data_IF_594879379336
#
_entry.id   IF_594879379336
#
_cell.length_a   1.000
_cell.length_b   1.000
_cell.length_c   1.000
_cell.angle_alpha   90.00
_cell.angle_beta   90.00
_cell.angle_gamma   90.00
#
_symmetry.space_group_name_H-M   'P 1'
#
loop_
_entity.id
_entity.type
_entity.pdbx_description
1 polymer ?
#
# COMPACT_ATOMS: atom_id res chain seq x y z
N UNK A 1 8.41 -63.78 -30.87
CA UNK A 1 9.65 -62.91 -31.27
C UNK A 1 8.99 -62.31 -32.37
N UNK A 2 9.88 -61.17 -32.19
CA UNK A 2 9.56 -59.97 -33.41
C UNK A 2 8.37 -59.45 -33.83
N UNK A 3 8.09 -58.31 -33.93
CA UNK A 3 6.98 -57.34 -33.91
C UNK A 3 7.56 -56.40 -34.33
N UNK A 4 7.34 -55.63 -35.63
CA UNK A 4 7.87 -54.70 -36.31
C UNK A 4 7.93 -53.26 -35.45
N UNK A 5 9.24 -52.47 -35.47
CA UNK A 5 9.02 -51.03 -34.99
C UNK A 5 8.43 -50.11 -36.18
N UNK A 6 7.59 -49.08 -35.44
CA UNK A 6 6.95 -48.00 -36.12
C UNK A 6 7.64 -47.11 -36.03
N UNK A 7 8.77 -45.94 -36.82
CA UNK A 7 9.40 -44.76 -37.12
C UNK A 7 8.23 -43.98 -36.90
N UNK A 8 8.03 -42.84 -36.28
CA UNK A 8 6.93 -41.71 -36.53
C UNK A 8 8.21 -40.83 -35.87
N UNK A 9 8.57 -40.16 -37.08
CA UNK A 9 8.94 -38.88 -37.33
C UNK A 9 8.30 -37.62 -37.05
N UNK A 10 8.41 -36.79 -35.90
CA UNK A 10 7.60 -35.42 -35.26
C UNK A 10 8.13 -34.61 -36.27
N UNK A 11 6.94 -34.12 -37.06
CA UNK A 11 7.41 -32.55 -38.27
C UNK A 11 7.22 -31.70 -37.03
N UNK A 12 7.90 -30.48 -37.40
CA UNK A 12 7.82 -29.31 -37.10
C UNK A 12 6.64 -28.61 -37.71
N UNK A 13 5.60 -28.61 -37.25
CA UNK A 13 4.68 -27.27 -37.76
C UNK A 13 4.16 -26.21 -36.97
N UNK A 14 4.37 -25.08 -37.29
CA UNK A 14 3.96 -23.92 -36.32
C UNK A 14 2.08 -23.51 -35.59
N UNK A 15 1.74 -23.65 -34.47
CA UNK A 15 0.69 -23.35 -34.22
C UNK A 15 0.32 -22.05 -34.08
N UNK A 16 -0.22 -21.71 -35.34
CA UNK A 16 -1.39 -20.20 -35.75
C UNK A 16 -1.63 -19.77 -34.49
N UNK A 17 -1.62 -18.80 -33.78
CA UNK A 17 -2.65 -17.91 -33.28
C UNK A 17 -3.88 -17.45 -33.92
N UNK A 18 -5.08 -18.35 -33.99
CA UNK A 18 -6.14 -18.01 -34.60
C UNK A 18 -6.96 -17.25 -33.18
N UNK A 19 -7.31 -15.94 -33.33
CA UNK A 19 -8.30 -15.25 -33.22
C UNK A 19 -9.12 -16.23 -32.33
N UNK A 20 -9.29 -15.95 -31.04
CA UNK A 20 -10.94 -15.12 -30.13
C UNK A 20 -10.83 -13.83 -30.14
N UNK A 21 -11.78 -13.57 -31.10
CA UNK A 21 -12.33 -11.74 -30.55
C UNK A 21 -13.67 -12.58 -29.97
N UNK A 22 -13.04 -12.16 -28.50
CA UNK A 22 -13.86 -12.04 -27.30
C UNK A 22 -15.06 -11.06 -28.05
N UNK A 23 -16.13 -11.22 -27.78
CA UNK A 23 -17.22 -10.12 -28.23
C UNK A 23 -17.18 -8.75 -26.86
N UNK A 24 -17.16 -7.69 -27.63
CA UNK A 24 -16.97 -6.45 -27.33
C UNK A 24 -17.98 -6.42 -26.14
N UNK A 25 -17.36 -6.34 -24.57
CA UNK A 25 -18.41 -6.18 -23.61
C UNK A 25 -18.82 -4.66 -23.71
N UNK A 26 -20.10 -4.01 -24.60
CA UNK A 26 -20.62 -3.02 -24.54
C UNK A 26 -20.71 -2.83 -22.83
N UNK A 27 -19.72 -2.00 -22.86
CA UNK A 27 -19.82 -1.11 -20.98
C UNK A 27 -20.78 -0.34 -21.84
N UNK A 28 -21.91 -1.24 -21.32
CA UNK A 28 -23.92 -0.21 -20.95
C UNK A 28 -22.66 1.09 -19.77
N UNK A 29 -22.28 1.56 -20.00
CA UNK A 29 -22.25 3.19 -19.09
C UNK A 29 -23.74 3.07 -18.22
N UNK A 30 -23.87 3.27 -17.29
CA UNK A 30 -25.28 2.63 -16.39
C UNK A 30 -25.92 4.58 -17.23
N UNK A 31 -26.81 4.15 -17.73
CA UNK A 31 -28.31 5.03 -18.20
C UNK A 31 -28.04 5.88 -16.97
N UNK A 32 -28.26 7.14 -16.74
CA UNK A 32 -28.45 8.11 -16.34
C UNK A 32 -29.85 8.14 -15.34
N UNK A 33 -29.60 6.78 -14.53
CA UNK A 33 -30.56 6.75 -13.45
C UNK A 33 -30.61 8.31 -12.53
N UNK A 34 -31.38 9.37 -12.50
CA UNK A 34 -31.09 10.32 -11.94
C UNK A 34 -31.36 9.76 -9.89
N UNK A 35 -30.10 10.02 -9.75
CA UNK A 35 -29.43 9.79 -8.51
C UNK A 35 -30.77 10.43 -7.67
N UNK A 36 -31.93 9.84 -7.25
CA UNK A 36 -32.55 10.37 -6.20
C UNK A 36 -31.77 10.15 -5.03
N UNK A 37 -31.38 10.92 -4.42
CA UNK A 37 -30.47 11.03 -3.26
C UNK A 37 -31.38 10.84 -2.61
N UNK A 38 -30.84 9.95 -1.58
CA UNK A 38 -32.28 9.64 -0.44
C UNK A 38 -31.81 10.74 0.56
N UNK A 39 -33.27 11.34 1.19
CA UNK A 39 -33.11 12.29 2.05
C UNK A 39 -32.89 11.74 2.81
N UNK A 40 -31.47 11.56 3.63
CA UNK A 40 -30.88 11.03 4.54
C UNK A 40 -31.64 11.80 6.18
N UNK A 41 -31.93 11.33 6.81
CA UNK A 41 -32.04 12.07 8.28
C UNK A 41 -31.20 12.75 8.93
N UNK A 42 -29.85 12.54 8.57
CA UNK A 42 -28.71 12.88 9.30
C UNK A 42 -28.20 14.26 8.69
N UNK A 43 -28.00 14.88 9.81
CA UNK A 43 -27.35 16.24 9.56
C UNK A 43 -26.42 16.11 8.07
N UNK A 44 -26.61 16.97 7.09
CA UNK A 44 -25.81 17.15 5.93
C UNK A 44 -24.31 17.54 6.67
N UNK A 45 -23.20 16.61 6.24
CA UNK A 45 -21.95 17.38 6.24
C UNK A 45 -21.63 18.76 6.13
N UNK A 46 -21.55 19.54 7.06
CA UNK A 46 -21.27 20.91 6.86
C UNK A 46 -19.69 21.26 6.41
N UNK A 47 -20.06 21.15 5.00
CA UNK A 47 -18.82 21.30 3.95
C UNK A 47 -17.76 22.62 3.99
N UNK A 48 -18.92 23.55 4.53
CA UNK A 48 -18.01 25.07 4.76
C UNK A 48 -17.34 25.04 5.91
N UNK A 49 -17.45 23.89 7.06
CA UNK A 49 -16.37 23.53 7.78
C UNK A 49 -15.09 22.88 7.60
N UNK A 50 -15.63 22.08 6.82
CA UNK A 50 -14.00 21.22 6.35
C UNK A 50 -13.12 21.55 5.65
N UNK A 51 -13.76 22.24 4.14
CA UNK A 51 -13.40 22.99 2.95
C UNK A 51 -13.89 24.45 2.88
N UNK A 52 -13.61 25.81 3.60
CA UNK A 52 -14.38 26.56 3.69
C UNK A 52 -13.94 27.47 2.20
N UNK A 53 -12.76 26.81 1.53
CA UNK A 53 -11.92 27.49 0.14
C UNK A 53 -12.73 26.58 -0.90
N UNK A 54 -13.91 25.66 -0.79
CA UNK A 54 -14.52 25.15 -1.64
C UNK A 54 -13.34 24.69 -2.80
N UNK A 55 -11.94 24.06 -2.17
CA UNK A 55 -10.88 23.75 -2.94
C UNK A 55 -11.22 21.96 -3.66
N UNK A 56 -12.38 21.15 -2.85
CA UNK A 56 -12.20 20.09 -3.18
C UNK A 56 -13.87 20.22 -3.95
N UNK A 57 -14.14 19.04 -5.31
CA UNK A 57 -15.67 19.03 -5.77
C UNK A 57 -16.30 18.33 -4.89
N UNK A 58 -17.54 18.91 -4.48
CA UNK A 58 -18.37 18.46 -3.63
C UNK A 58 -19.66 18.98 -4.03
N UNK A 59 -20.99 18.27 -3.25
CA UNK A 59 -22.08 18.89 -3.51
C UNK A 59 -22.41 19.83 -2.79
N UNK A 60 -23.12 21.20 -3.51
CA UNK A 60 -23.37 22.52 -4.12
C UNK A 60 -22.46 22.98 -4.73
N UNK A 61 -21.49 22.20 -4.99
CA UNK A 61 -20.85 22.82 -6.82
C UNK A 61 -21.87 22.98 -7.78
N UNK A 62 -21.97 23.87 -8.88
CA UNK A 62 -22.80 23.42 -9.76
C UNK A 62 -22.14 22.57 -10.97
N UNK A 63 -20.91 22.33 -10.74
CA UNK A 63 -20.53 20.90 -11.52
C UNK A 63 -20.92 19.71 -11.00
N UNK A 64 -21.49 19.77 -9.69
CA UNK A 64 -21.83 18.50 -9.16
C UNK A 64 -23.27 17.90 -9.32
N UNK A 65 -22.91 16.48 -9.53
CA UNK A 65 -24.15 15.89 -10.29
C UNK A 65 -25.29 16.33 -11.52
N UNK A 66 -24.44 17.09 -11.91
CA UNK A 66 -24.98 18.13 -12.92
C UNK A 66 -25.23 17.26 -14.16
N UNK A 67 -26.35 17.11 -15.47
CA UNK A 67 -26.70 16.59 -16.20
C UNK A 67 -25.02 16.55 -17.36
N UNK A 68 -24.31 17.29 -17.25
CA UNK A 68 -23.37 17.24 -18.09
C UNK A 68 -22.03 16.75 -17.02
N UNK A 69 -21.17 16.10 -17.52
CA UNK A 69 -20.05 15.39 -16.95
C UNK A 69 -19.31 16.55 -16.66
N UNK A 70 -18.44 17.04 -15.38
CA UNK A 70 -17.18 17.59 -15.47
C UNK A 70 -16.05 17.39 -15.96
N UNK A 71 -15.68 18.66 -16.77
CA UNK A 71 -14.01 18.24 -16.88
C UNK A 71 -13.71 18.32 -15.79
N UNK A 72 -13.09 16.39 -15.79
CA UNK A 72 -11.90 15.79 -14.87
C UNK A 72 -11.17 16.27 -15.53
N UNK A 73 -9.68 16.77 -14.47
CA UNK A 73 -8.39 17.11 -14.54
C UNK A 73 -7.96 15.00 -13.40
N UNK A 74 -7.26 14.63 -14.84
CA UNK A 74 -7.17 12.96 -13.70
C UNK A 74 -5.64 13.19 -12.98
N UNK A 75 -5.36 13.21 -12.07
CA UNK A 75 -4.06 12.91 -11.54
C UNK A 75 -3.74 11.60 -11.61
N UNK A 76 -2.30 10.99 -11.70
CA UNK A 76 -1.62 9.60 -11.17
C UNK A 76 -1.90 9.22 -10.07
N UNK A 77 -2.18 8.22 -9.68
CA UNK A 77 -2.62 8.11 -8.01
C UNK A 77 -0.94 7.24 -7.50
N UNK A 78 -0.57 6.68 -8.06
CA UNK A 78 0.79 6.03 -8.01
C UNK A 78 1.86 7.37 -7.50
N UNK A 79 1.57 8.22 -8.40
CA UNK A 79 2.76 9.55 -8.62
C UNK A 79 2.55 9.71 -7.35
N UNK A 80 1.50 9.83 -6.87
CA UNK A 80 0.58 11.05 -5.79
C UNK A 80 0.96 9.75 -4.53
N UNK A 81 1.14 8.92 -4.58
CA UNK A 81 1.33 8.13 -3.47
C UNK A 81 0.47 7.53 -2.61
N UNK A 82 -0.79 6.94 -3.03
CA UNK A 82 -2.46 7.28 -3.28
C UNK A 82 -2.50 5.33 -3.34
N UNK A 83 -2.89 5.02 -2.45
CA UNK A 83 -3.35 3.42 -3.06
C UNK A 83 -4.54 3.47 -1.41
N UNK A 84 -4.98 2.00 -1.84
CA UNK A 84 -6.33 1.40 -0.63
C UNK A 84 -5.55 0.24 -0.11
N UNK A 85 -6.38 -0.21 1.24
CA UNK A 85 -6.20 -1.80 1.25
C UNK A 85 -7.37 -2.05 1.35
N UNK A 86 -8.21 -3.70 1.92
CA UNK A 86 -8.77 -3.81 1.90
C UNK A 86 -9.28 -5.30 3.72
N UNK A 87 -9.66 -4.87 4.39
CA UNK A 87 -9.45 -5.49 5.43
C UNK A 87 -10.92 -5.77 6.07
N UNK A 88 -10.78 -7.03 6.29
CA UNK A 88 -12.43 -7.43 6.47
C UNK A 88 -13.66 -6.69 6.50
N UNK A 89 -13.58 -7.01 4.87
CA UNK A 89 -14.70 -5.79 4.09
C UNK A 89 -14.72 -4.58 4.20
N UNK A 90 -13.89 -3.71 4.96
CA UNK A 90 -13.39 -2.59 4.93
C UNK A 90 -12.28 -1.75 4.55
N UNK A 91 -12.51 -1.08 3.35
CA UNK A 91 -11.70 -0.09 2.98
C UNK A 91 -10.81 1.01 3.77
N UNK A 92 -9.33 0.76 2.88
CA UNK A 92 -8.77 1.89 4.19
C UNK A 92 -7.92 3.03 2.72
N UNK A 93 -8.03 4.05 2.53
CA UNK A 93 -7.44 4.76 1.57
C UNK A 93 -5.94 5.46 2.31
N UNK A 94 -4.64 5.61 1.88
CA UNK A 94 -3.98 5.70 2.31
C UNK A 94 -3.24 6.75 1.58
N UNK A 95 -2.63 7.80 1.73
CA UNK A 95 -1.81 9.15 1.24
C UNK A 95 -0.45 8.67 2.14
N UNK A 96 0.37 8.29 1.42
CA UNK A 96 1.95 8.24 1.44
C UNK A 96 2.52 9.31 0.41
N UNK A 97 2.46 10.28 -0.25
CA UNK A 97 2.50 11.34 -1.16
C UNK A 97 2.14 13.07 -0.24
N UNK A 98 2.72 13.35 -0.78
CA UNK A 98 3.38 14.78 0.06
C UNK A 98 2.17 15.74 -0.23
N UNK A 99 1.07 15.75 -0.91
CA UNK A 99 -0.52 16.21 -1.70
C UNK A 99 -1.08 16.31 -0.45
N UNK A 100 -1.89 16.75 0.36
CA UNK A 100 -3.69 17.01 0.86
C UNK A 100 -4.58 16.70 0.26
N UNK A 101 -4.88 15.40 0.42
CA UNK A 101 -6.23 14.79 -0.55
C UNK A 101 -7.62 15.14 0.05
N UNK A 102 -8.24 14.72 -0.68
CA UNK A 102 -10.03 14.61 0.06
C UNK A 102 -10.37 13.59 -0.25
N UNK A 103 -11.36 12.72 0.38
CA UNK A 103 -12.50 11.78 0.06
C UNK A 103 -13.45 11.86 0.49
N UNK A 104 -14.31 12.02 -0.75
CA UNK A 104 -15.75 12.32 -1.21
C UNK A 104 -16.68 10.91 -1.11
N UNK A 105 -17.50 10.22 0.00
CA UNK A 105 -17.96 9.41 -0.07
C UNK A 105 -19.27 9.35 -0.57
N UNK A 106 -20.16 8.14 -1.13
CA UNK A 106 -21.04 8.76 -1.78
C UNK A 106 -21.80 7.33 -1.50
N UNK A 107 -22.91 6.90 -0.43
CA UNK A 107 -23.42 5.24 0.01
C UNK A 107 -25.07 6.16 -0.19
N UNK A 108 -25.44 4.75 -0.44
CA UNK A 108 -27.38 4.67 0.28
C UNK A 108 -27.38 4.47 1.33
N UNK A 109 -25.94 3.60 1.97
CA UNK A 109 -26.26 3.55 3.79
C UNK A 109 -25.43 4.00 4.92
N UNK A 110 -24.96 5.29 3.73
CA UNK A 110 -23.84 6.22 4.74
C UNK A 110 -23.84 7.37 4.25
N UNK A 111 -23.88 8.53 5.35
CA UNK A 111 -23.98 10.16 5.09
C UNK A 111 -22.94 10.32 3.78
N UNK A 112 -23.91 11.15 3.02
CA UNK A 112 -22.24 11.83 1.72
C UNK A 112 -21.42 12.58 2.66
N UNK A 113 -19.90 12.48 2.84
CA UNK A 113 -18.90 12.93 3.61
C UNK A 113 -17.95 13.43 2.88
N UNK A 114 -16.85 14.18 3.34
CA UNK A 114 -15.87 14.98 2.57
C UNK A 114 -14.99 14.56 3.82
N UNK A 115 -13.74 13.93 3.94
CA UNK A 115 -12.84 13.55 4.89
C UNK A 115 -11.39 13.94 4.10
N UNK A 116 -10.66 15.13 4.69
CA UNK A 116 -9.62 15.85 3.98
C UNK A 116 -7.79 14.77 4.70
N UNK A 117 -7.46 13.82 4.20
CA UNK A 117 -6.85 13.28 4.19
C UNK A 117 -4.99 14.11 4.19
N UNK A 118 -3.99 14.38 5.39
CA UNK A 118 -3.17 14.86 5.32
C UNK A 118 -1.72 13.72 4.21
N UNK A 119 -0.92 14.53 4.47
CA UNK A 119 0.31 13.72 3.96
C UNK A 119 0.98 12.54 5.10
N UNK A 120 0.71 11.13 4.73
CA UNK A 120 1.46 10.10 5.78
C UNK A 120 0.38 9.18 6.24
N UNK A 121 -1.05 9.99 6.34
CA UNK A 121 -1.90 8.93 7.11
C UNK A 121 -2.55 8.76 6.31
N UNK A 122 -4.03 7.80 6.74
CA UNK A 122 -5.01 6.82 6.54
C UNK A 122 -6.37 7.03 7.19
N UNK A 123 -7.38 6.70 6.24
CA UNK A 123 -8.66 6.79 6.75
C UNK A 123 -9.54 5.38 6.25
N UNK A 124 -9.80 5.59 7.24
CA UNK A 124 -10.76 4.00 6.62
C UNK A 124 -12.50 4.43 6.39
N UNK A 125 -12.90 3.83 5.03
CA UNK A 125 -13.49 3.95 5.22
C UNK A 125 -14.81 2.99 5.70
N UNK A 126 -16.40 3.04 5.77
CA UNK A 126 -17.21 2.30 6.41
C UNK A 126 -17.41 0.92 5.63
N UNK A 127 -17.81 0.50 6.24
CA UNK A 127 -17.84 -1.23 5.86
C UNK A 127 -19.28 -1.19 5.44
N UNK A 128 -19.38 -0.67 4.29
CA UNK A 128 -20.71 -0.36 3.73
C UNK A 128 -20.82 -0.68 2.44
N UNK A 129 -22.13 -0.58 1.51
CA UNK A 129 -22.01 -0.33 0.10
C UNK A 129 -21.56 1.31 -0.07
N UNK A 130 -20.34 1.78 -0.93
CA UNK A 130 -19.84 3.03 -0.89
C UNK A 130 -19.75 3.27 -2.54
N UNK A 131 -19.56 4.51 -2.92
CA UNK A 131 -18.65 5.02 -3.80
C UNK A 131 -17.85 6.25 -3.08
N UNK A 132 -16.34 6.30 -3.71
CA UNK A 132 -15.37 7.26 -2.78
C UNK A 132 -14.36 7.34 -3.83
N UNK A 133 -14.79 8.86 -3.95
CA UNK A 133 -13.68 9.79 -4.94
C UNK A 133 -12.74 10.26 -4.17
N UNK A 134 -11.68 9.98 -4.55
CA UNK A 134 -9.99 10.41 -4.15
C UNK A 134 -9.68 11.19 -4.89
N UNK A 135 -9.75 12.48 -4.28
CA UNK A 135 -9.20 13.62 -5.14
C UNK A 135 -8.63 15.00 -4.91
N UNK A 136 -7.85 15.50 -5.62
CA UNK A 136 -6.64 16.68 -5.38
C UNK A 136 -7.47 18.11 -5.32
N UNK A 137 -6.70 18.57 -4.91
CA UNK A 137 -7.34 20.34 -4.88
C UNK A 137 -7.97 20.25 -6.66
N UNK A 138 -9.00 21.37 -6.48
CA UNK A 138 -9.12 21.96 -7.82
C UNK A 138 -8.02 22.45 -8.63
N UNK A 139 -7.62 22.48 -10.36
CA UNK A 139 -6.98 22.95 -10.94
C UNK A 139 -7.51 23.56 -12.05
N UNK A 140 -7.02 24.89 -12.48
CA UNK A 140 -7.90 25.86 -13.24
C UNK A 140 -9.31 25.62 -12.67
N UNK A 141 -10.27 25.22 -11.91
CA UNK A 141 -11.42 25.14 -11.59
C UNK A 141 -11.86 24.07 -11.84
N UNK A 142 -11.18 23.16 -12.26
CA UNK A 142 -11.82 21.77 -12.98
C UNK A 142 -11.75 20.95 -11.66
N UNK A 143 -12.23 19.77 -11.17
CA UNK A 143 -12.31 19.03 -10.48
C UNK A 143 -11.17 17.97 -10.84
N UNK A 144 -9.91 17.81 -9.57
CA UNK A 144 -9.36 16.83 -9.57
C UNK A 144 -9.38 15.44 -9.07
N UNK A 145 -9.36 14.32 -9.75
CA UNK A 145 -9.42 12.91 -9.32
C UNK A 145 -8.39 12.29 -9.75
N UNK A 146 -7.91 11.24 -8.48
CA UNK A 146 -7.29 10.62 -8.87
C UNK A 146 -7.48 9.34 -8.60
N UNK A 147 -8.79 9.11 -8.16
CA UNK A 147 -9.31 7.69 -8.48
C UNK A 147 -10.57 7.27 -7.87
N UNK A 148 -11.58 6.13 -7.97
CA UNK A 148 -12.32 5.25 -7.20
C UNK A 148 -12.41 4.78 -6.97
N UNK A 149 -12.48 4.39 -5.23
CA UNK A 149 -13.36 3.00 -5.14
C UNK A 149 -14.54 2.70 -4.83
N UNK A 150 -14.87 1.82 -5.20
CA UNK A 150 -16.38 1.38 -5.08
C UNK A 150 -16.28 -0.09 -4.17
N UNK A 151 -17.18 -0.19 -2.87
CA UNK A 151 -17.05 -1.39 -2.23
C UNK A 151 -18.67 -1.37 -2.73
N UNK A 152 -19.06 -3.25 -2.38
CA UNK A 152 -19.80 -3.78 -2.27
C UNK A 152 -20.12 -5.07 -2.15
N UNK A 153 -20.75 -5.31 -0.85
CA UNK A 153 -20.81 -6.14 0.18
C UNK A 153 -19.68 -6.87 0.59
N UNK A 154 -18.52 -6.21 0.96
CA UNK A 154 -17.42 -5.58 1.60
C UNK A 154 -16.47 -6.67 0.70
N UNK A 155 -16.59 -5.83 -0.95
CA UNK A 155 -15.84 -6.21 -1.91
C UNK A 155 -15.22 -5.08 -2.44
N UNK A 156 -13.95 -4.78 -2.54
CA UNK A 156 -13.66 -3.71 -3.48
C UNK A 156 -14.49 -4.30 -5.45
N UNK A 157 -15.12 -3.43 -5.61
CA UNK A 157 -15.30 -3.53 -7.35
C UNK A 157 -15.00 -2.96 -8.34
N UNK A 158 -14.42 -3.01 -9.88
CA UNK A 158 -14.11 -2.99 -10.60
C UNK A 158 -13.78 -1.39 -10.89
N UNK A 159 -13.57 -0.18 -11.12
CA UNK A 159 -13.42 0.67 -11.56
C UNK A 159 -12.87 1.12 -12.43
N UNK A 160 -13.41 1.96 -13.40
CA UNK A 160 -12.53 2.75 -14.97
C UNK A 160 -11.43 3.89 -14.31
N UNK A 161 -11.49 4.05 -13.03
CA UNK A 161 -10.81 4.97 -12.69
C UNK A 161 -9.92 4.44 -11.11
N UNK A 162 -9.06 3.15 -11.27
CA UNK A 162 -8.72 2.56 -10.09
C UNK A 162 -8.08 3.17 -9.37
N UNK A 163 -7.92 3.36 -8.08
CA UNK A 163 -7.27 3.40 -6.61
C UNK A 163 -6.20 2.39 -7.16
N UNK A 164 -4.87 2.32 -6.90
CA UNK A 164 -4.04 1.18 -6.55
C UNK A 164 -4.82 0.30 -5.55
N UNK A 165 -4.32 -0.95 -5.48
CA UNK A 165 -4.07 -1.94 -4.25
C UNK A 165 -3.28 -1.59 -3.25
N UNK A 166 -3.20 -1.93 -2.16
CA UNK A 166 -1.80 -2.11 -1.13
C UNK A 166 -0.86 -2.99 -2.00
N UNK A 167 -1.03 -3.70 -2.57
CA UNK A 167 -0.13 -4.93 -3.28
C UNK A 167 0.57 -3.95 -4.35
N UNK A 168 -0.77 -3.90 -5.48
CA UNK A 168 0.58 -2.68 -6.38
C UNK A 168 1.19 -2.00 -5.78
N UNK A 169 0.69 -0.53 -5.33
CA UNK A 169 1.89 0.08 -4.46
C UNK A 169 3.20 -0.02 -3.87
N UNK A 170 2.89 -1.74 -3.34
CA UNK A 170 4.32 -1.72 -2.42
C UNK A 170 5.07 -2.28 -3.82
N UNK A 171 4.27 -3.07 -4.46
CA UNK A 171 5.59 -4.07 -5.62
C UNK A 171 5.52 -3.20 -6.63
N UNK A 172 5.23 -1.80 -7.03
CA UNK A 172 5.90 -0.22 -8.04
C UNK A 172 7.38 0.32 -6.75
N UNK A 173 7.16 0.19 -5.69
CA UNK A 173 8.04 1.70 -4.87
C UNK A 173 8.82 0.67 -4.27
N UNK A 174 8.61 -1.05 -3.46
CA UNK A 174 9.60 -1.70 -2.78
C UNK A 174 10.11 -2.90 -3.49
N UNK A 175 11.30 -3.56 -3.00
CA UNK A 175 11.29 -4.73 -3.17
C UNK A 175 10.63 -5.39 -2.60
N UNK A 176 9.45 -6.48 -2.79
CA UNK A 176 8.52 -7.26 -2.48
C UNK A 176 8.65 -8.89 -2.66
N UNK A 177 8.67 -9.37 -2.04
CA UNK A 177 7.97 -11.11 -2.33
C UNK A 177 7.73 -11.20 -3.33
N UNK A 178 6.19 -10.85 -4.08
CA UNK A 178 5.58 -10.84 -5.55
C UNK A 178 6.28 -9.93 -6.33
N UNK A 179 7.24 -8.90 -6.42
CA UNK A 179 7.94 -8.60 -7.21
C UNK A 179 7.92 -9.39 -8.35
N UNK A 180 8.20 -8.94 -9.55
CA UNK A 180 8.42 -10.17 -10.90
C UNK A 180 10.27 -10.37 -10.50
N UNK A 181 10.97 -9.65 -10.21
CA UNK A 181 12.30 -9.15 -10.15
C UNK A 181 12.97 -9.78 -8.40
N UNK A 182 11.70 -10.44 -7.83
CA UNK A 182 12.36 -11.56 -6.56
C UNK A 182 12.98 -12.44 -6.85
N UNK A 183 14.22 -12.76 -6.96
CA UNK A 183 14.48 -13.86 -7.14
C UNK A 183 15.18 -14.52 -5.96
N UNK A 184 14.71 -14.14 -4.83
CA UNK A 184 15.39 -14.69 -3.03
C UNK A 184 16.92 -14.28 -2.61
N UNK A 185 17.63 -13.20 -3.69
CA UNK A 185 18.81 -12.51 -3.30
C UNK A 185 18.36 -11.13 -3.66
N UNK A 186 19.75 -10.21 -3.04
CA UNK A 186 20.66 -8.91 -3.53
C UNK A 186 20.96 -8.89 -4.83
N UNK A 187 20.81 -9.87 -5.97
CA UNK A 187 21.86 -9.51 -7.08
C UNK A 187 20.93 -8.16 -7.65
N UNK A 188 21.58 -7.66 -8.03
CA UNK A 188 20.90 -5.83 -9.10
C UNK A 188 20.44 -5.12 -8.10
N UNK A 189 20.71 -5.23 -6.76
CA UNK A 189 20.28 -3.75 -5.77
C UNK A 189 21.32 -3.06 -5.89
N UNK A 190 20.61 -1.92 -5.43
CA UNK A 190 21.17 -1.21 -5.13
C UNK A 190 21.52 -1.02 -3.02
N UNK A 191 22.72 -0.76 -2.58
CA UNK A 191 22.96 -1.17 -1.51
C UNK A 191 22.93 0.21 -0.94
N UNK A 192 22.40 0.60 -0.10
CA UNK A 192 22.35 2.03 1.01
C UNK A 192 22.72 1.94 2.43
N UNK A 193 23.33 2.62 2.51
CA UNK A 193 24.01 2.83 4.12
C UNK A 193 22.62 3.23 5.14
N UNK A 194 22.47 2.28 5.89
CA UNK A 194 21.45 2.31 6.69
C UNK A 194 21.62 3.52 7.93
N UNK A 195 22.61 3.51 8.45
CA UNK A 195 22.79 4.35 8.88
C UNK A 195 23.25 6.29 8.69
N UNK A 196 23.58 6.35 7.42
CA UNK A 196 23.18 7.40 7.01
C UNK A 196 22.22 7.60 6.39
N UNK A 197 21.13 7.11 6.19
CA UNK A 197 19.54 7.19 6.01
C UNK A 197 18.70 7.05 7.42
N UNK A 198 19.78 7.07 8.72
CA UNK A 198 18.24 7.09 9.42
C UNK A 198 17.99 5.78 10.14
N UNK A 199 18.91 4.79 9.57
CA UNK A 199 17.47 3.17 9.61
C UNK A 199 19.07 2.61 11.05
N UNK A 200 17.82 2.15 12.20
CA UNK A 200 18.79 0.91 13.17
C UNK A 200 17.19 0.38 13.69
N UNK A 201 17.56 -0.70 14.40
CA UNK A 201 16.93 -1.84 15.29
C UNK A 201 17.35 -1.63 16.59
N UNK A 202 16.59 -2.47 17.61
CA UNK A 202 16.88 -2.49 18.98
C UNK A 202 15.95 -3.50 18.95
N UNK A 203 16.76 -4.67 19.69
CA UNK A 203 16.69 -6.22 19.97
C UNK A 203 17.63 -6.53 21.54
N UNK A 204 16.91 -6.91 22.34
CA UNK A 204 17.31 -7.60 23.38
C UNK A 204 17.63 -9.27 23.15
N UNK A 205 18.45 -10.40 23.33
CA UNK A 205 18.62 -11.13 23.50
C UNK A 205 17.77 -12.36 24.41
N UNK A 206 16.90 -12.91 23.91
CA UNK A 206 15.72 -13.80 24.02
C UNK A 206 14.50 -12.97 24.38
N UNK A 207 14.53 -11.84 23.86
CA UNK A 207 13.35 -10.79 23.63
C UNK A 207 12.32 -11.05 22.63
N UNK A 208 10.92 -11.03 23.10
CA UNK A 208 9.85 -11.05 22.47
C UNK A 208 9.59 -10.76 21.12
N UNK A 209 10.05 -9.43 20.87
CA UNK A 209 10.12 -8.23 19.62
C UNK A 209 11.38 -7.58 19.53
N UNK A 210 11.44 -7.63 18.05
CA UNK A 210 12.72 -6.35 17.44
C UNK A 210 11.76 -5.30 16.85
N UNK A 211 12.80 -4.10 17.60
CA UNK A 211 11.91 -2.98 17.04
C UNK A 211 12.70 -2.33 15.92
N UNK A 212 12.27 -1.78 14.70
CA UNK A 212 12.89 -1.47 13.75
C UNK A 212 12.40 0.41 13.70
N UNK A 213 13.60 0.98 13.75
CA UNK A 213 13.31 2.51 13.43
C UNK A 213 13.49 3.19 12.44
N UNK A 214 13.01 4.27 12.19
CA UNK A 214 13.39 4.63 11.14
C UNK A 214 13.63 6.31 11.73
N UNK A 215 14.81 6.94 11.40
CA UNK A 215 15.03 8.25 12.22
C UNK A 215 14.96 9.58 10.78
N UNK A 216 14.70 8.39 9.53
CA UNK A 216 15.06 9.35 8.21
C UNK A 216 13.90 10.07 7.80
N UNK A 217 14.48 10.75 6.62
CA UNK A 217 12.33 11.13 6.15
C UNK A 217 11.98 10.35 4.77
N UNK A 218 12.81 9.65 4.41
CA UNK A 218 12.08 8.70 3.52
C UNK A 218 11.49 7.70 4.17
N UNK A 219 10.15 6.98 3.19
CA UNK A 219 9.44 6.17 3.61
C UNK A 219 10.32 4.26 2.89
N UNK A 220 10.37 3.59 4.19
CA UNK A 220 10.93 2.37 4.23
C UNK A 220 10.04 1.31 4.44
N UNK A 221 10.46 -0.06 3.97
CA UNK A 221 9.72 -1.24 4.19
C UNK A 221 10.63 -2.12 4.99
N UNK A 222 9.73 -3.01 5.88
CA UNK A 222 10.40 -4.02 6.26
C UNK A 222 9.55 -5.15 5.89
N UNK A 223 10.46 -6.54 5.31
CA UNK A 223 10.09 -7.39 4.52
C UNK A 223 10.34 -8.79 5.54
N UNK A 224 9.29 -9.07 6.04
CA UNK A 224 9.69 -10.45 7.50
C UNK A 224 8.31 -11.59 6.97
N UNK A 225 8.82 -12.43 7.91
CA UNK A 225 7.70 -13.49 7.61
C UNK A 225 6.91 -13.46 9.12
N UNK A 226 5.68 -13.53 9.07
CA UNK A 226 4.49 -13.97 9.58
C UNK A 226 4.14 -15.49 9.48
N UNK A 227 4.37 -16.47 10.56
CA UNK A 227 4.28 -17.62 10.47
C UNK A 227 4.93 -18.15 9.40
N UNK A 228 3.85 -18.60 8.34
CA UNK A 228 4.15 -19.04 7.26
C UNK A 228 4.48 -18.07 6.03
N UNK A 229 3.78 -16.62 5.95
CA UNK A 229 3.37 -16.00 5.52
C UNK A 229 4.41 -14.79 5.33
N UNK A 230 4.80 -14.42 3.95
CA UNK A 230 5.48 -13.38 4.05
C UNK A 230 5.23 -11.91 3.95
N UNK A 231 5.55 -10.95 4.32
CA UNK A 231 4.72 -10.03 5.07
C UNK A 231 5.43 -8.47 4.96
N UNK A 232 5.01 -7.27 4.15
CA UNK A 232 6.21 -6.30 4.19
C UNK A 232 5.38 -5.62 5.18
N UNK A 233 5.42 -4.38 6.06
CA UNK A 233 5.69 -3.53 6.90
C UNK A 233 6.44 -1.98 6.45
N UNK A 234 5.55 -1.18 6.36
CA UNK A 234 6.27 0.22 5.77
C UNK A 234 6.84 1.20 7.39
N UNK A 235 7.37 1.64 7.09
CA UNK A 235 7.95 2.13 8.22
C UNK A 235 8.61 3.58 7.72
N UNK A 236 7.46 4.50 8.76
CA UNK A 236 7.40 6.00 8.03
C UNK A 236 8.62 6.73 8.45
N UNK A 237 8.99 7.56 7.86
CA UNK A 237 9.49 8.80 8.38
C UNK A 237 9.51 9.19 9.60
N UNK A 238 10.65 9.30 10.85
CA UNK A 238 10.69 9.73 12.20
C UNK A 238 9.73 8.35 12.98
N UNK A 239 9.91 7.46 12.25
CA UNK A 239 8.42 5.91 13.39
C UNK A 239 9.27 4.96 13.90
N UNK A 240 8.63 3.98 14.30
CA UNK A 240 9.14 2.84 14.63
C UNK A 240 7.95 1.78 14.75
N UNK A 241 8.35 0.31 14.73
CA UNK A 241 7.60 -0.50 14.14
C UNK A 241 8.39 -1.35 14.92
N UNK A 242 7.12 -2.69 15.69
CA UNK A 242 8.04 -3.38 16.62
C UNK A 242 7.35 -4.88 15.85
N UNK A 243 8.19 -5.93 16.09
CA UNK A 243 7.80 -7.38 15.19
C UNK A 243 7.96 -8.27 16.06
N UNK A 244 6.96 -9.25 16.31
CA UNK A 244 7.49 -10.53 17.47
C UNK A 244 8.85 -11.24 17.23
N UNK A 245 9.11 -12.13 17.93
CA UNK A 245 10.32 -12.63 17.82
C UNK A 245 9.92 -13.75 18.55
N UNK A 246 9.78 -14.76 18.36
CA UNK A 246 10.16 -16.43 18.72
C UNK A 246 11.62 -16.58 19.69
N UNK A 247 11.63 -17.16 20.45
CA UNK A 247 12.72 -17.58 21.24
C UNK A 247 12.80 -19.20 20.78
N UNK A 248 11.81 -19.44 20.53
CA UNK A 248 11.29 -21.34 20.26
C UNK A 248 11.95 -21.40 18.41
N UNK A 249 11.77 -20.60 18.04
CA UNK A 249 11.50 -20.81 16.42
C UNK A 249 12.50 -21.75 15.61
N UNK A 250 12.50 -22.60 14.77
CA UNK A 250 13.18 -23.66 14.40
C UNK A 250 14.01 -23.07 12.96
N UNK A 251 13.42 -22.06 12.78
CA UNK A 251 13.90 -21.50 11.88
C UNK A 251 14.92 -20.11 11.86
N UNK A 252 15.54 -18.95 10.79
CA UNK A 252 15.73 -17.83 11.45
C UNK A 252 14.69 -17.11 11.07
N UNK A 253 14.28 -16.13 11.99
CA UNK A 253 13.53 -14.83 11.63
C UNK A 253 14.23 -13.62 11.05
N UNK A 254 14.03 -13.82 9.94
CA UNK A 254 14.65 -12.34 9.01
C UNK A 254 13.93 -11.17 8.79
N UNK A 255 14.16 -10.02 9.26
CA UNK A 255 13.35 -9.27 9.17
C UNK A 255 14.57 -8.78 7.97
N UNK A 256 14.39 -8.13 6.60
CA UNK A 256 15.19 -7.26 5.91
C UNK A 256 14.42 -5.74 5.70
N UNK A 257 15.55 -4.78 5.30
CA UNK A 257 14.85 -3.81 5.02
C UNK A 257 15.02 -3.13 3.74
N UNK A 258 13.78 -2.26 2.93
CA UNK A 258 14.21 -2.04 1.52
C UNK A 258 13.64 -0.62 1.27
N UNK A 259 14.37 0.11 0.88
CA UNK A 259 13.97 1.53 0.28
C UNK A 259 13.03 1.50 -0.61
N UNK A 260 12.63 2.92 -1.28
CA UNK A 260 12.13 3.25 -2.24
C UNK A 260 12.94 3.02 -3.80
N UNK A 261 12.44 2.12 -4.47
CA UNK A 261 12.97 1.62 -6.19
C UNK A 261 13.71 3.41 -6.65
N UNK A 262 14.58 3.07 -7.42
CA UNK A 262 15.38 4.28 -8.01
C UNK A 262 15.18 4.06 -9.58
N UNK A 263 15.06 5.24 -10.60
CA UNK A 263 15.32 5.41 -11.91
C UNK A 263 14.15 4.64 -12.83
N UNK A 264 13.14 4.47 -12.18
CA UNK A 264 12.26 3.47 -13.18
C UNK A 264 11.44 4.87 -13.76
N UNK A 265 10.63 4.41 -14.89
CA UNK A 265 9.83 5.15 -16.14
C UNK A 265 8.73 5.72 -15.50
N UNK A 266 8.08 7.03 -14.97
CA UNK A 266 6.47 7.44 -15.16
C UNK A 266 5.81 6.91 -15.83
N UNK A 267 4.43 6.47 -14.99
CA UNK A 267 3.69 6.20 -15.46
C UNK A 267 2.59 7.39 -16.38
N UNK A 268 1.08 6.84 -16.44
CA UNK A 268 0.47 8.21 -16.89
C UNK A 268 -0.45 8.05 -16.27
N UNK A 269 -1.32 9.28 -16.02
CA UNK A 269 -2.40 9.55 -15.31
C UNK A 269 -3.44 8.95 -16.09
N UNK A 270 -5.10 8.74 -15.70
CA UNK A 270 -6.07 8.55 -16.63
C UNK A 270 -6.49 9.60 -17.24
N UNK A 271 -7.43 9.25 -18.55
CA UNK A 271 -7.49 10.62 -19.45
C UNK A 271 -8.36 10.53 -19.97
N UNK A 272 -9.38 11.21 -20.42
CA UNK A 272 -10.56 11.25 -21.26
C UNK A 272 -10.30 11.41 -22.70
N UNK A 273 -10.92 10.35 -23.88
CA UNK A 273 -10.55 11.05 -25.02
C UNK A 273 -11.53 11.87 -26.14
N UNK A 274 -11.18 12.03 -27.16
CA UNK A 274 -12.35 13.13 -27.47
C UNK A 274 -13.75 12.28 -27.46
N UNK A 275 -13.97 10.72 -27.78
CA UNK A 275 -15.18 10.27 -27.54
C UNK A 275 -15.66 10.49 -26.25
N UNK A 276 -15.09 11.13 -25.49
CA UNK A 276 -15.84 11.07 -23.87
C UNK A 276 -15.66 9.69 -22.94
N UNK A 277 -14.90 8.89 -23.77
CA UNK A 277 -14.11 7.95 -23.01
C UNK A 277 -13.03 7.90 -21.62
N UNK A 278 -13.12 7.55 -20.93
CA UNK A 278 -12.68 7.46 -19.59
C UNK A 278 -11.66 5.98 -19.92
N UNK A 279 -10.30 6.65 -19.59
CA UNK A 279 -9.26 5.33 -19.97
C UNK A 279 -8.32 5.45 -18.94
N UNK A 280 -8.35 4.04 -18.41
CA UNK A 280 -7.76 4.31 -17.03
C UNK A 280 -5.84 4.40 -16.96
N UNK A 281 -4.86 4.95 -15.97
CA UNK A 281 -3.93 4.99 -15.88
C UNK A 281 -3.43 4.18 -15.83
N UNK A 282 -1.35 3.86 -15.93
CA UNK A 282 -0.71 2.79 -16.04
C UNK A 282 0.60 3.36 -14.70
N UNK A 283 1.05 2.44 -14.17
CA UNK A 283 1.74 2.96 -12.95
C UNK A 283 3.37 3.52 -13.45
N UNK A 284 3.74 2.85 -14.74
CA UNK A 284 4.90 3.55 -14.94
C UNK A 284 5.98 1.95 -14.98
N UNK A 285 7.31 1.72 -15.41
CA UNK A 285 8.08 0.77 -14.77
C UNK A 285 8.88 0.93 -13.30
N UNK A 286 8.84 -0.11 -12.41
CA UNK A 286 9.27 -0.10 -11.14
C UNK A 286 11.05 0.33 -11.46
N UNK A 287 11.74 1.27 -10.43
CA UNK A 287 12.86 1.43 -10.47
C UNK A 287 13.66 0.31 -10.48
N UNK A 288 15.01 0.58 -9.84
CA UNK A 288 16.14 -0.33 -9.62
C UNK A 288 15.63 -0.45 -7.98
N UNK A 289 15.97 -1.42 -7.17
CA UNK A 289 15.53 -2.03 -5.80
C UNK A 289 16.79 -1.63 -4.98
N UNK A 290 16.09 -0.81 -4.14
CA UNK A 290 16.64 -0.16 -3.00
C UNK A 290 17.23 -1.20 -1.76
N UNK A 291 18.57 -1.64 -0.83
CA UNK A 291 17.93 -2.16 0.26
C UNK A 291 19.18 -2.05 1.07
N UNK A 292 18.94 -1.72 2.84
CA UNK A 292 19.50 -1.68 3.71
C UNK A 292 20.34 -2.63 4.33
N UNK A 293 19.79 -3.93 4.40
CA UNK A 293 20.44 -5.06 4.82
C UNK A 293 19.44 -5.73 5.86
N UNK A 294 19.24 -7.18 6.51
CA UNK A 294 18.67 -7.44 7.27
C UNK A 294 19.34 -7.88 8.54
N UNK A 295 18.35 -7.78 9.32
CA UNK A 295 18.58 -8.87 10.74
C UNK A 295 18.01 -10.05 11.05
N UNK A 296 18.93 -11.13 11.29
CA UNK A 296 18.51 -12.50 11.61
C UNK A 296 18.41 -12.88 13.03
N UNK A 297 17.15 -13.41 13.38
CA UNK A 297 17.49 -13.48 14.73
C UNK A 297 16.95 -15.41 14.71
N UNK A 298 18.26 -16.26 15.82
CA UNK A 298 18.31 -17.30 15.80
C UNK A 298 17.88 -17.99 17.08
N UNK A 299 17.13 -18.65 17.25
CA UNK A 299 17.24 -19.18 19.17
C UNK A 299 17.02 -18.04 20.05
N UNK A 300 16.24 -17.23 20.31
CA UNK A 300 16.39 -15.69 20.47
C UNK A 300 17.52 -14.85 20.59
N UNK A 301 18.83 -15.21 19.14
CA UNK A 301 19.84 -14.41 19.64
C UNK A 301 19.91 -14.19 18.02
N UNK A 302 20.54 -12.53 18.11
CA UNK A 302 20.85 -12.02 16.63
C UNK A 302 22.63 -12.37 16.09
N UNK A 303 22.07 -13.37 15.03
CA UNK A 303 22.95 -14.39 14.19
C UNK A 303 23.79 -13.77 13.30
N UNK A 304 22.98 -12.84 12.87
CA UNK A 304 22.99 -11.41 11.67
C UNK A 304 22.77 -10.26 12.08
N UNK A 305 23.31 -9.31 11.21
CA UNK A 305 23.02 -7.79 11.47
C UNK A 305 23.43 -7.06 10.37
N UNK A 306 23.02 -6.38 9.38
CA UNK A 306 23.16 -5.33 7.98
C UNK A 306 23.28 -4.21 8.44
N UNK A 307 22.24 -4.32 10.12
CA UNK A 307 21.71 -2.75 10.69
C UNK A 307 22.46 -2.34 11.54
N UNK A 308 22.51 -0.87 11.92
CA UNK A 308 23.35 -0.26 13.21
C UNK A 308 22.04 -0.94 14.68
N UNK A 309 22.92 -1.56 15.44
CA UNK A 309 22.03 -2.04 16.26
C UNK A 309 21.88 -0.88 17.42
N UNK A 310 21.25 -0.35 17.68
CA UNK A 310 20.68 1.00 18.70
C UNK A 310 20.81 0.15 20.39
N UNK A 311 21.91 -0.20 20.92
CA UNK A 311 22.11 -0.48 22.50
C UNK A 311 21.60 0.03 23.19
N UNK A 312 20.21 -0.13 24.04
CA UNK A 312 20.15 0.66 25.22
C UNK A 312 21.66 -0.03 26.29
N UNK A 313 22.56 1.19 26.42
CA UNK A 313 23.08 0.80 27.21
C UNK A 313 22.75 0.37 28.67
N UNK A 314 23.78 -0.29 29.29
CA UNK A 314 23.65 -0.40 30.63
C UNK A 314 22.84 0.17 31.77
N UNK A 315 21.57 -0.47 31.70
CA UNK A 315 21.10 -0.73 33.19
C UNK A 315 21.64 -1.56 34.04
N UNK A 316 23.13 -1.39 34.67
CA UNK A 316 23.63 -2.56 35.70
C UNK A 316 22.73 -2.43 36.82
N UNK A 317 22.00 -3.06 36.91
CA UNK A 317 20.91 -3.16 38.16
C UNK A 317 22.38 -4.36 39.42
N UNK A 318 22.85 -2.84 40.04
CA UNK A 318 23.59 -2.88 41.16
C UNK A 318 22.70 -3.75 42.09
N UNK A 319 22.38 -4.62 41.99
CA UNK A 319 21.57 -5.90 42.87
C UNK A 319 22.44 -6.38 44.13
N UNK A 320 22.98 -4.86 44.88
CA UNK A 320 23.58 -5.07 46.26
C UNK A 320 23.36 -6.57 46.50
N UNK A 321 24.19 -7.64 46.59
CA UNK A 321 24.01 -9.01 47.75
C UNK A 321 23.23 -8.43 48.88
N UNK A 322 22.22 -8.55 49.69
CA UNK A 322 21.49 -8.72 50.35
C UNK A 322 22.02 -10.04 50.99
N UNK A 323 23.21 -9.30 51.71
CA UNK A 323 23.95 -10.44 52.45
C UNK A 323 22.93 -11.18 52.93
N UNK A 324 22.82 -12.75 53.14
CA UNK A 324 22.16 -13.48 53.54
C UNK A 324 22.84 -13.42 55.00
N UNK A 325 22.16 -12.69 56.10
CA UNK A 325 22.37 -12.96 57.32
C UNK A 325 22.05 -13.83 57.95
N UNK A 326 22.94 -15.34 57.65
CA UNK A 326 22.57 -16.23 58.94
C UNK A 326 22.58 -15.74 60.08
N UNK A 327 21.76 -15.88 61.08
CA UNK A 327 21.83 -16.14 62.23
C UNK A 327 21.17 -17.39 62.78
N UNK A 328 22.10 -18.45 62.81
CA UNK A 328 21.94 -19.52 63.63
C UNK A 328 21.46 -18.86 64.85
N UNK A 329 20.98 -19.82 65.68
CA UNK A 329 20.58 -19.59 67.29
C UNK A 329 21.55 -19.66 68.03
N UNK A 330 21.53 -19.06 69.18
CA UNK A 330 21.36 -19.93 71.02
C UNK A 330 20.69 -19.05 71.48
#
# INVERSE_FOLDING_TARGET
>A
MSTPATQRATVHRPVSWIGRTEPAVDVVAPATAELDLPQSSCAPADFEDIDPGGRYWRPGHADFGSRRTPDFTFGDPHAAGIFHSVDDGAATIHNRGDEVVALLTLGTEVPLGLEILAPGTSAQLPAVDLLCYVQGARVHGSPRVFGVVWMSDGRSMPSTLPVPTRREFLDQHYLTPWSADWNGGYTHQDHRDADADGLSFQYRTGGSSITMRNTGTEWMAVLHKDGHTRSVTELAPGSQVSFPVSVTANTGQVFSVVGRREGGSPGRAPYRSASGTIHPGWPGRPGTATHYGSVVIMLGTVVYSALPKRNLYLAWSDRRRLRVGCRRRA
#
